data_IF_794497933450
#
_entry.id   IF_794497933450
#
_cell.length_a   1.000
_cell.length_b   1.000
_cell.length_c   1.000
_cell.angle_alpha   90.00
_cell.angle_beta   90.00
_cell.angle_gamma   90.00
#
_symmetry.space_group_name_H-M   'P 1'
#
loop_
_entity.id
_entity.type
_entity.pdbx_description
1 polymer ?
#
# COMPACT_ATOMS: atom_id res chain seq x y z
N UNK A 1 -19.60 10.21 -6.58
CA UNK A 1 -18.19 9.49 -7.24
C UNK A 1 -16.90 9.61 -6.44
N UNK A 2 -15.95 8.87 -6.01
CA UNK A 2 -14.91 8.53 -4.91
C UNK A 2 -13.88 9.02 -6.53
N UNK A 3 -13.15 10.20 -6.23
CA UNK A 3 -12.13 10.99 -7.15
C UNK A 3 -10.47 10.53 -6.88
N UNK A 4 -10.31 8.91 -6.14
CA UNK A 4 -9.23 8.57 -5.62
C UNK A 4 -8.79 8.05 -6.79
N UNK A 5 -7.74 8.52 -7.26
CA UNK A 5 -6.04 8.74 -6.19
C UNK A 5 -6.44 10.28 -6.02
N UNK A 6 -6.69 11.46 -6.72
CA UNK A 6 -6.96 13.07 -6.83
C UNK A 6 -7.17 13.23 -5.37
N UNK A 7 -7.60 12.60 -4.45
CA UNK A 7 -8.26 12.56 -3.37
C UNK A 7 -8.09 11.38 -2.65
N UNK A 8 -8.08 11.46 -1.35
CA UNK A 8 -7.40 10.68 -0.14
C UNK A 8 -8.83 10.28 0.31
N UNK A 9 -10.06 10.50 -0.33
CA UNK A 9 -11.23 9.88 0.16
C UNK A 9 -11.85 8.80 -0.46
N UNK A 10 -12.33 8.15 0.29
CA UNK A 10 -12.89 7.13 -0.43
C UNK A 10 -14.26 6.90 -0.01
N UNK A 11 -15.55 6.60 -0.78
CA UNK A 11 -17.07 6.36 0.24
C UNK A 11 -17.38 5.40 -0.50
N UNK A 12 -17.94 4.51 0.37
CA UNK A 12 -18.40 3.12 -0.31
C UNK A 12 -19.67 3.17 0.75
N UNK A 13 -20.97 2.57 -0.47
CA UNK A 13 -22.20 1.66 0.29
C UNK A 13 -21.69 0.14 0.76
N UNK A 14 -22.12 -0.28 1.91
CA UNK A 14 -22.07 -1.43 1.90
C UNK A 14 -23.14 -2.00 3.21
N UNK A 15 -23.77 -3.09 2.59
CA UNK A 15 -24.80 -3.61 3.35
C UNK A 15 -25.76 -2.09 4.02
N UNK A 16 -26.25 -1.59 3.29
CA UNK A 16 -26.67 0.41 3.74
C UNK A 16 -26.47 1.54 4.84
N UNK A 17 -24.86 0.87 4.70
CA UNK A 17 -23.97 1.37 5.76
C UNK A 17 -23.34 2.65 5.10
N UNK A 18 -23.12 3.67 5.11
CA UNK A 18 -21.99 4.34 4.18
C UNK A 18 -21.08 4.48 4.76
N UNK A 19 -19.71 3.91 4.33
CA UNK A 19 -18.27 4.06 4.77
C UNK A 19 -17.84 5.57 4.01
N UNK A 20 -17.16 6.31 5.11
CA UNK A 20 -15.97 7.51 4.53
C UNK A 20 -14.72 6.60 4.91
N UNK A 21 -13.78 6.53 4.40
CA UNK A 21 -12.40 6.26 4.61
C UNK A 21 -11.47 7.31 3.84
N UNK A 22 -11.02 7.89 5.12
CA UNK A 22 -9.27 8.59 4.35
C UNK A 22 -7.98 7.81 4.58
N UNK A 23 -7.35 8.00 3.42
CA UNK A 23 -6.38 7.25 3.11
C UNK A 23 -5.18 8.25 3.86
N UNK A 24 -4.59 7.09 4.78
CA UNK A 24 -3.27 7.60 5.26
C UNK A 24 -2.14 7.11 4.80
N UNK A 25 -1.88 5.87 5.19
CA UNK A 25 -0.92 4.96 4.02
C UNK A 25 -1.46 3.93 3.84
N UNK A 26 -1.33 3.58 2.06
CA UNK A 26 -2.01 3.16 1.30
C UNK A 26 -1.61 1.14 1.29
N UNK A 27 -0.05 1.46 1.99
CA UNK A 27 0.94 0.03 2.13
C UNK A 27 0.91 -0.56 1.18
N UNK A 28 1.73 -1.62 1.57
CA UNK A 28 1.96 -2.49 -0.09
C UNK A 28 1.49 -4.13 0.13
N UNK A 29 1.72 -4.76 -0.98
CA UNK A 29 1.50 -5.93 -0.65
C UNK A 29 2.74 -6.47 -0.74
N UNK A 30 2.98 -7.36 0.75
CA UNK A 30 4.07 -8.75 0.74
C UNK A 30 3.98 -9.46 -0.74
N UNK A 31 5.44 -10.20 -0.59
CA UNK A 31 5.80 -11.33 -1.47
C UNK A 31 4.77 -12.20 -1.30
N UNK A 32 4.94 -13.31 -2.36
CA UNK A 32 3.85 -14.17 -2.21
C UNK A 32 3.85 -15.39 -1.17
N UNK A 33 4.98 -15.43 -0.99
CA UNK A 33 4.99 -16.20 0.06
C UNK A 33 5.02 -15.94 1.63
N UNK A 34 4.88 -14.77 1.70
CA UNK A 34 3.76 -14.17 2.90
C UNK A 34 2.45 -13.48 2.86
N UNK A 35 1.89 -13.00 1.61
CA UNK A 35 0.84 -12.61 1.40
C UNK A 35 -0.29 -13.42 1.92
N UNK A 36 -1.18 -12.70 2.73
CA UNK A 36 -2.10 -13.00 3.60
C UNK A 36 -3.14 -12.42 2.83
N UNK A 37 -4.39 -13.01 2.98
CA UNK A 37 -5.74 -13.06 2.28
C UNK A 37 -7.12 -13.15 3.46
N UNK A 38 -8.03 -12.05 3.26
CA UNK A 38 -9.37 -12.75 4.17
C UNK A 38 -10.09 -14.15 3.84
N UNK A 39 -10.32 -14.38 4.85
CA UNK A 39 -11.50 -15.60 4.93
C UNK A 39 -12.48 -15.48 3.92
N UNK A 40 -12.72 -16.91 2.91
CA UNK A 40 -13.80 -16.29 1.50
C UNK A 40 -14.64 -16.74 1.95
N UNK A 41 -15.27 -16.56 3.10
CA UNK A 41 -16.47 -17.19 4.33
C UNK A 41 -17.82 -16.48 3.48
N UNK A 42 -17.54 -15.71 2.53
CA UNK A 42 -19.00 -15.13 1.57
C UNK A 42 -19.39 -15.63 0.52
N UNK A 43 -20.73 -15.77 0.07
CA UNK A 43 -21.72 -16.22 -1.11
C UNK A 43 -20.76 -16.47 -2.03
N UNK A 44 -19.55 -15.38 -2.86
CA UNK A 44 -19.61 -15.46 -3.44
C UNK A 44 -17.31 -16.07 -3.66
N UNK A 45 -17.09 -16.50 -2.89
CA UNK A 45 -15.97 -17.00 -2.83
C UNK A 45 -14.72 -15.84 -3.11
N UNK A 46 -15.19 -14.82 -2.25
CA UNK A 46 -13.82 -13.90 -2.65
C UNK A 46 -12.71 -13.24 -1.49
N UNK A 47 -11.72 -13.55 -1.97
CA UNK A 47 -10.52 -13.37 -0.89
C UNK A 47 -10.01 -11.71 -1.23
N UNK A 48 -9.67 -11.39 -0.20
CA UNK A 48 -8.90 -10.02 -0.54
C UNK A 48 -7.69 -9.66 -0.44
N UNK A 49 -7.00 -9.17 -0.99
CA UNK A 49 -5.31 -9.14 -0.24
C UNK A 49 -4.81 -8.36 0.99
N UNK A 50 -4.40 -9.01 2.05
CA UNK A 50 -3.93 -8.04 2.91
C UNK A 50 -2.64 -7.44 2.79
N UNK A 51 -2.99 -6.02 2.90
CA UNK A 51 -1.55 -5.12 2.67
C UNK A 51 -0.91 -4.87 4.39
N UNK A 52 0.36 -4.63 4.10
CA UNK A 52 1.52 -4.54 5.21
C UNK A 52 1.35 -2.47 5.23
N UNK A 53 2.05 -2.16 6.27
CA UNK A 53 2.09 -0.96 6.68
C UNK A 53 0.99 -0.10 6.46
N UNK A 54 0.04 -0.43 5.97
CA UNK A 54 -1.57 0.08 5.82
C UNK A 54 -1.82 0.89 6.97
N UNK A 55 -2.76 2.11 6.97
CA UNK A 55 -3.47 3.14 7.92
C UNK A 55 -4.28 3.51 7.25
N UNK A 56 -5.29 3.49 7.66
CA UNK A 56 -6.81 4.44 6.93
C UNK A 56 -7.53 4.73 8.58
N UNK A 57 -8.37 6.27 8.06
CA UNK A 57 -9.47 6.86 9.12
C UNK A 57 -10.60 5.99 8.53
N UNK A 58 -11.57 5.19 9.38
CA UNK A 58 -12.63 4.65 8.66
C UNK A 58 -13.51 5.28 9.53
N UNK A 59 -14.51 6.19 8.84
CA UNK A 59 -15.78 6.32 9.77
C UNK A 59 -17.04 5.69 9.37
N UNK A 60 -18.22 6.00 10.40
CA UNK A 60 -19.29 5.78 9.50
C UNK A 60 -20.43 6.13 10.70
N UNK A 61 -22.03 5.88 10.54
CA UNK A 61 -22.73 6.16 11.25
C UNK A 61 -23.44 7.62 10.99
N UNK A 62 -24.02 8.18 12.23
CA UNK A 62 -24.73 9.52 12.21
C UNK A 62 -25.12 10.23 13.31
N UNK A 63 -24.47 11.51 13.62
CA UNK A 63 -24.79 12.24 15.15
C UNK A 63 -24.07 11.50 16.02
N UNK A 64 -24.64 11.23 17.04
CA UNK A 64 -23.92 10.61 18.38
C UNK A 64 -23.85 9.07 18.53
N UNK A 65 -24.21 8.16 17.01
CA UNK A 65 -24.02 7.05 16.64
C UNK A 65 -22.84 6.89 15.52
N UNK A 66 -22.12 8.43 15.78
CA UNK A 66 -21.11 8.07 14.87
C UNK A 66 -19.98 7.92 15.40
N UNK A 67 -19.11 6.69 14.40
CA UNK A 67 -17.69 5.93 14.60
C UNK A 67 -16.93 7.02 13.71
N UNK A 68 -15.99 7.10 14.22
CA UNK A 68 -14.15 7.36 14.00
C UNK A 68 -13.73 6.61 14.64
N UNK A 69 -12.60 5.95 13.67
CA UNK A 69 -11.76 5.37 13.97
C UNK A 69 -10.19 4.99 12.85
N UNK A 70 -9.02 4.61 13.29
CA UNK A 70 -7.83 4.80 12.78
C UNK A 70 -7.85 3.17 12.26
N UNK A 71 -7.71 2.39 11.26
CA UNK A 71 -7.54 0.94 11.43
C UNK A 71 -6.06 0.80 10.57
N UNK A 72 -5.36 -0.10 11.10
CA UNK A 72 -3.82 -0.04 10.70
C UNK A 72 -3.35 -1.57 10.34
N UNK A 73 -3.00 -2.27 9.96
CA UNK A 73 -2.26 -3.40 9.31
C UNK A 73 -0.49 -3.12 9.32
N UNK A 74 0.30 -4.19 9.80
CA UNK A 74 1.78 -4.48 9.92
C UNK A 74 1.53 -6.36 10.03
N UNK A 75 2.86 -6.60 9.35
CA UNK A 75 3.23 -7.62 8.81
C UNK A 75 4.11 -8.22 10.44
N UNK A 76 4.36 -8.79 11.55
CA UNK A 76 5.10 -8.96 12.45
C UNK A 76 5.12 -10.78 12.15
N UNK A 77 6.72 -10.82 12.03
CA UNK A 77 7.06 -12.21 11.77
C UNK A 77 6.19 -12.81 10.92
N UNK A 78 5.80 -12.46 9.61
CA UNK A 78 5.24 -12.88 8.43
C UNK A 78 3.46 -13.47 9.01
N UNK A 79 2.51 -12.21 9.84
CA UNK A 79 1.79 -12.56 10.27
C UNK A 79 1.14 -11.09 10.69
N UNK A 80 0.35 -11.15 9.64
CA UNK A 80 -0.66 -10.14 9.65
C UNK A 80 -1.06 -9.11 10.88
N UNK A 81 -0.86 -8.43 11.82
CA UNK A 81 -1.84 -7.71 13.10
C UNK A 81 -2.77 -6.47 12.32
N UNK A 82 -3.54 -6.95 12.80
CA UNK A 82 -4.94 -6.20 12.54
C UNK A 82 -5.36 -4.62 14.12
N UNK A 83 -5.28 -3.84 14.01
CA UNK A 83 -4.81 -2.67 14.60
C UNK A 83 -6.70 -2.12 14.51
N UNK A 84 -7.41 -1.64 15.25
CA UNK A 84 -8.07 -0.60 15.70
C UNK A 84 -7.64 0.15 16.38
N UNK A 85 -7.38 1.79 16.05
CA UNK A 85 -7.38 2.78 17.06
C UNK A 85 -8.68 3.51 17.55
N UNK A 86 -9.31 4.64 18.19
CA UNK A 86 -9.97 5.01 18.74
C UNK A 86 -10.16 6.05 20.34
N UNK A 87 -11.43 6.30 20.44
CA UNK A 87 -11.38 7.46 21.32
C UNK A 87 -10.57 8.54 20.77
N UNK A 88 -10.40 9.88 21.98
CA UNK A 88 -9.54 11.10 21.84
C UNK A 88 -8.22 10.96 21.41
N UNK A 89 -7.60 11.81 19.93
CA UNK A 89 -6.74 11.26 19.51
C UNK A 89 -6.17 10.34 19.42
N UNK A 90 -7.40 8.83 19.38
CA UNK A 90 -6.61 7.39 18.90
C UNK A 90 -5.83 6.76 20.04
N UNK A 91 -6.10 7.31 21.09
CA UNK A 91 -5.16 6.84 22.53
C UNK A 91 -5.80 5.35 22.92
N UNK A 92 -6.68 5.03 22.32
CA UNK A 92 -6.65 3.51 22.64
C UNK A 92 -6.91 2.28 21.58
N UNK A 93 -6.56 1.58 21.80
CA UNK A 93 -6.53 0.44 20.87
C UNK A 93 -7.27 -1.15 21.56
N UNK A 94 -7.59 -1.58 20.18
CA UNK A 94 -7.57 -3.22 19.94
C UNK A 94 -7.07 -3.61 18.84
N UNK A 95 -6.46 -4.78 19.15
CA UNK A 95 -5.90 -5.91 18.35
C UNK A 95 -6.11 -7.54 17.53
N UNK A 96 -5.57 -7.42 16.70
CA UNK A 96 -5.84 -9.04 16.39
C UNK A 96 -4.79 -9.40 15.45
N UNK A 97 -4.33 -10.87 15.60
CA UNK A 97 -3.58 -11.47 14.78
C UNK A 97 -4.45 -12.30 14.21
N UNK A 98 -5.83 -12.76 14.69
CA UNK A 98 -6.42 -13.56 13.66
C UNK A 98 -7.29 -12.99 12.67
N UNK A 99 -8.01 -11.99 12.67
CA UNK A 99 -8.68 -11.40 11.44
C UNK A 99 -8.92 -9.76 11.78
N UNK A 100 -8.91 -9.23 10.78
CA UNK A 100 -9.84 -7.68 10.36
C UNK A 100 -11.29 -7.95 11.25
N UNK A 101 -11.60 -8.94 10.56
CA UNK A 101 -13.07 -9.25 11.56
C UNK A 101 -13.23 -9.47 13.12
N UNK A 102 -12.05 -9.83 13.51
CA UNK A 102 -11.81 -10.27 15.11
C UNK A 102 -11.22 -8.61 16.00
N UNK A 103 -10.53 -8.01 15.20
CA UNK A 103 -10.31 -6.83 15.49
C UNK A 103 -11.40 -5.53 15.71
N UNK A 104 -12.51 -5.70 14.66
CA UNK A 104 -13.39 -4.98 14.30
C UNK A 104 -14.44 -5.55 16.02
N UNK A 105 -14.65 -6.80 15.71
CA UNK A 105 -16.06 -7.39 16.58
C UNK A 105 -15.13 -6.60 18.53
N UNK A 106 -14.07 -7.11 18.39
CA UNK A 106 -13.48 -6.54 19.79
C UNK A 106 -13.41 -5.06 20.11
N UNK A 107 -13.61 -4.51 19.06
CA UNK A 107 -14.04 -2.83 19.16
C UNK A 107 -15.81 -2.49 19.37
N UNK A 108 -16.44 -3.28 18.51
CA UNK A 108 -17.62 -3.30 18.56
C UNK A 108 -17.87 -3.79 20.30
N UNK A 109 -17.52 -4.24 20.45
CA UNK A 109 -17.95 -4.62 22.35
C UNK A 109 -17.40 -3.85 23.09
N UNK A 110 -16.21 -2.97 22.92
CA UNK A 110 -15.96 -2.02 23.87
C UNK A 110 -17.43 -0.85 23.98
N UNK A 111 -17.58 -0.69 22.41
CA UNK A 111 -18.20 0.48 22.03
C UNK A 111 -19.67 0.53 22.39
N UNK A 112 -20.46 -0.62 22.29
CA UNK A 112 -21.65 -1.47 22.71
C UNK A 112 -21.58 -3.00 23.65
N UNK A 113 -21.07 -2.45 24.84
CA UNK A 113 -20.97 -3.59 25.41
C UNK A 113 -22.40 -4.71 25.44
N UNK A 114 -22.15 -6.13 25.31
CA UNK A 114 -23.36 -7.35 25.00
C UNK A 114 -24.15 -7.27 24.06
N UNK A 115 -23.77 -6.61 22.70
CA UNK A 115 -24.31 -6.42 21.59
C UNK A 115 -24.39 -8.10 20.36
N UNK A 116 -24.99 -8.11 20.43
CA UNK A 116 -25.25 -9.29 19.53
C UNK A 116 -24.65 -8.80 17.62
N UNK A 117 -24.53 -7.36 17.26
CA UNK A 117 -24.62 -6.94 16.22
C UNK A 117 -23.16 -7.31 15.75
N UNK A 118 -22.44 -7.52 14.45
CA UNK A 118 -20.98 -7.90 14.18
C UNK A 118 -20.59 -6.94 13.23
N UNK A 119 -19.35 -6.61 13.29
CA UNK A 119 -18.94 -5.73 12.48
C UNK A 119 -18.04 -6.92 11.14
N UNK A 120 -17.87 -6.20 9.77
CA UNK A 120 -17.43 -7.13 8.82
C UNK A 120 -15.86 -6.31 8.94
N UNK A 121 -14.61 -6.76 9.16
CA UNK A 121 -13.64 -5.83 9.27
C UNK A 121 -13.70 -5.96 7.87
N UNK A 122 -13.92 -6.66 6.68
CA UNK A 122 -13.05 -5.91 5.44
C UNK A 122 -13.69 -5.16 5.00
N UNK A 123 -14.79 -4.69 5.81
CA UNK A 123 -15.74 -3.02 5.84
C UNK A 123 -14.87 -1.67 6.10
N UNK A 124 -14.87 -2.57 7.54
CA UNK A 124 -14.27 -1.79 8.41
C UNK A 124 -12.88 -1.58 7.91
N UNK A 125 -12.07 -1.96 7.71
CA UNK A 125 -10.49 -1.87 7.35
C UNK A 125 -10.45 -1.35 5.51
N UNK A 126 -11.66 -1.05 4.91
CA UNK A 126 -11.76 -1.02 3.40
C UNK A 126 -10.64 -1.95 2.41
N UNK A 127 -11.07 -2.94 2.90
CA UNK A 127 -10.52 -4.32 2.23
C UNK A 127 -10.79 -4.77 0.78
N UNK A 128 -11.99 -4.52 0.45
CA UNK A 128 -12.79 -4.55 -0.66
C UNK A 128 -12.77 -3.40 -1.22
N UNK A 129 -12.24 -2.80 -1.35
CA UNK A 129 -11.76 -1.21 -2.15
C UNK A 129 -10.92 -1.91 -3.53
N UNK A 130 -11.39 -1.43 -4.65
CA UNK A 130 -10.99 -2.33 -6.46
C UNK A 130 -10.05 -0.78 -6.17
N UNK A 131 -10.33 0.24 -5.88
CA UNK A 131 -9.41 1.32 -6.16
C UNK A 131 -8.39 1.28 -5.27
N UNK A 132 -8.02 0.72 -4.18
CA UNK A 132 -6.78 1.10 -3.17
C UNK A 132 -5.90 -0.64 -3.60
N UNK A 133 -6.58 -1.01 -4.14
CA UNK A 133 -6.11 -2.81 -5.09
C UNK A 133 -5.26 -2.24 -6.11
N UNK A 134 -6.02 -1.68 -7.18
CA UNK A 134 -5.54 -0.69 -8.49
C UNK A 134 -4.20 -0.12 -8.06
N UNK A 135 -4.26 0.83 -7.51
CA UNK A 135 -3.25 1.87 -6.95
C UNK A 135 -1.93 1.06 -6.67
N UNK A 136 -2.12 0.44 -5.29
CA UNK A 136 -0.78 -0.53 -5.20
C UNK A 136 -0.12 -1.49 -6.15
N UNK A 137 -1.46 -2.26 -7.13
CA UNK A 137 -1.03 -2.38 -8.09
C UNK A 137 -0.10 -1.53 -9.02
N UNK A 138 -0.50 -0.54 -9.15
CA UNK A 138 0.09 0.82 -10.02
C UNK A 138 1.16 1.10 -9.62
N UNK A 139 1.54 1.30 -8.61
CA UNK A 139 2.72 1.85 -7.91
C UNK A 139 3.65 1.00 -7.47
N UNK A 140 3.51 -0.61 -7.54
CA UNK A 140 4.36 -2.06 -7.59
C UNK A 140 4.79 -1.86 -8.95
N UNK A 141 4.11 -1.89 -10.12
CA UNK A 141 4.61 -2.00 -11.31
C UNK A 141 5.37 -0.69 -12.04
N UNK A 142 5.26 0.58 -11.19
CA UNK A 142 6.40 1.67 -11.86
C UNK A 142 7.48 1.47 -11.03
N UNK A 143 7.87 0.82 -9.76
CA UNK A 143 8.74 0.41 -9.57
C UNK A 143 9.78 -0.81 -9.87
N UNK A 144 8.92 -1.42 -10.60
CA UNK A 144 9.52 -3.22 -11.24
C UNK A 144 10.33 -2.15 -12.49
N UNK A 145 11.49 -1.98 -12.54
CA UNK A 145 11.94 -2.34 -14.13
C UNK A 145 12.28 -3.51 -14.49
N UNK A 146 11.84 -3.91 -15.86
CA UNK A 146 11.99 -5.19 -15.86
C UNK A 146 13.94 -5.45 -16.81
N UNK A 147 13.89 -6.53 -16.16
CA UNK A 147 15.60 -6.79 -16.95
C UNK A 147 16.11 -6.53 -17.57
N UNK A 148 17.32 -6.20 -18.05
CA UNK A 148 17.74 -5.91 -19.22
C UNK A 148 17.66 -6.91 -20.50
N UNK A 149 17.86 -8.42 -19.81
CA UNK A 149 17.59 -9.50 -20.81
C UNK A 149 15.97 -9.91 -21.24
N UNK A 150 14.90 -9.29 -20.42
CA UNK A 150 13.59 -9.44 -20.53
C UNK A 150 12.92 -8.51 -21.48
N UNK A 151 13.67 -7.22 -21.77
CA UNK A 151 13.25 -6.40 -22.79
C UNK A 151 13.32 -6.74 -24.57
N UNK A 152 12.07 -6.01 -24.98
CA UNK A 152 12.57 -6.16 -26.20
C UNK A 152 13.91 -5.50 -27.07
N UNK A 153 14.24 -5.42 -28.16
CA UNK A 153 15.51 -5.02 -28.80
C UNK A 153 15.34 -3.52 -28.76
N UNK A 154 13.98 -2.96 -29.16
CA UNK A 154 14.34 -1.32 -29.49
C UNK A 154 14.31 -0.64 -27.47
N UNK A 155 13.62 -1.51 -26.83
CA UNK A 155 13.89 -1.50 -25.68
C UNK A 155 15.33 -1.13 -25.11
N UNK A 156 16.19 -2.27 -25.27
CA UNK A 156 17.47 -2.80 -25.19
C UNK A 156 18.17 -1.57 -25.76
N UNK A 157 17.71 -1.28 -26.61
CA UNK A 157 18.98 -0.02 -27.31
C UNK A 157 18.63 1.34 -26.78
N UNK A 158 17.53 1.98 -27.12
CA UNK A 158 17.39 3.02 -25.78
C UNK A 158 17.73 3.15 -24.56
N UNK A 159 17.73 1.88 -23.72
CA UNK A 159 18.70 2.01 -22.38
C UNK A 159 19.73 1.81 -22.05
N UNK A 160 20.53 1.45 -23.36
CA UNK A 160 21.74 1.58 -23.47
C UNK A 160 22.15 3.07 -24.23
N UNK A 161 21.54 3.49 -25.05
CA UNK A 161 21.40 5.24 -25.29
C UNK A 161 21.40 5.77 -24.04
N UNK A 162 20.35 5.49 -23.30
CA UNK A 162 20.02 6.48 -21.94
C UNK A 162 21.51 6.69 -20.74
N UNK A 163 21.93 5.25 -20.93
CA UNK A 163 23.24 4.74 -19.78
C UNK A 163 24.26 5.49 -20.78
N UNK A 164 24.54 5.68 -21.85
CA UNK A 164 25.63 6.16 -22.18
C UNK A 164 25.74 7.21 -22.12
N UNK A 165 24.47 8.13 -22.57
CA UNK A 165 24.68 9.46 -22.17
C UNK A 165 24.75 10.23 -21.01
N UNK A 166 24.31 9.45 -20.16
CA UNK A 166 24.42 9.45 -18.55
C UNK A 166 26.09 9.27 -18.28
N UNK A 167 26.33 8.60 -18.60
CA UNK A 167 27.66 7.90 -18.38
C UNK A 167 28.70 8.59 -19.10
N UNK A 168 28.18 9.38 -20.32
CA UNK A 168 29.40 10.28 -20.69
C UNK A 168 29.48 11.65 -20.04
N UNK A 169 28.20 12.40 -19.58
CA UNK A 169 27.89 13.32 -18.54
C UNK A 169 29.11 13.27 -17.03
N UNK A 170 28.76 12.52 -16.84
CA UNK A 170 29.09 11.43 -15.36
C UNK A 170 30.87 11.90 -15.63
N UNK A 171 31.31 10.88 -17.06
CA UNK A 171 33.19 11.26 -17.35
C UNK A 171 33.46 12.73 -17.39
N UNK A 172 32.75 12.95 -18.07
CA UNK A 172 33.29 14.53 -18.43
C UNK A 172 32.88 15.78 -17.29
N UNK A 173 32.34 15.50 -16.38
CA UNK A 173 31.88 16.30 -14.82
C UNK A 173 33.49 15.74 -13.94
N UNK A 174 33.47 14.28 -14.01
CA UNK A 174 34.76 13.67 -13.28
C UNK A 174 36.28 14.21 -14.16
N UNK A 175 35.81 14.24 -15.22
CA UNK A 175 37.88 14.36 -16.03
C UNK A 175 37.85 16.10 -15.74
N UNK A 176 36.28 16.86 -15.85
CA UNK A 176 37.05 18.38 -15.52
C UNK A 176 37.32 18.36 -13.95
N UNK A 177 37.25 17.38 -12.62
CA UNK A 177 37.32 17.32 -11.70
C UNK A 177 38.34 17.46 -11.64
N UNK A 178 39.38 16.13 -12.22
CA UNK A 178 40.70 15.21 -12.06
C UNK A 178 41.90 15.73 -12.60
N UNK A 179 41.85 16.02 -14.13
CA UNK A 179 42.33 16.43 -15.06
C UNK A 179 42.74 18.20 -15.40
N UNK A 180 43.85 18.34 -15.67
CA UNK A 180 43.59 19.83 -16.63
C UNK A 180 43.10 19.57 -17.82
N UNK A 181 42.44 20.84 -18.64
CA UNK A 181 42.27 20.99 -19.77
C UNK A 181 42.72 20.63 -20.66
N UNK A 182 43.93 20.57 -20.78
CA UNK A 182 44.77 20.37 -21.76
C UNK A 182 44.87 18.80 -21.29
N UNK A 183 44.84 18.00 -20.72
CA UNK A 183 44.87 16.43 -20.71
C UNK A 183 44.09 15.78 -21.13
N UNK A 184 42.71 16.12 -22.00
CA UNK A 184 41.76 15.38 -22.74
C UNK A 184 41.72 14.18 -22.77
N UNK A 185 40.87 13.52 -21.57
CA UNK A 185 41.24 12.49 -21.39
C UNK A 185 39.69 11.81 -22.03
N UNK A 186 39.85 10.38 -22.28
CA UNK A 186 39.16 9.79 -23.35
C UNK A 186 39.11 8.21 -22.52
N UNK A 187 37.09 8.29 -22.40
CA UNK A 187 36.53 6.84 -22.02
C UNK A 187 36.82 5.49 -22.68
N UNK A 188 37.81 4.86 -22.55
CA UNK A 188 38.11 3.56 -23.23
C UNK A 188 37.20 2.14 -23.48
N UNK A 189 37.11 1.80 -22.22
CA UNK A 189 36.03 0.59 -21.51
C UNK A 189 36.23 1.21 -19.88
N UNK A 190 34.99 -0.25 -19.68
CA UNK A 190 34.07 0.78 -18.24
C UNK A 190 34.09 -1.18 -17.97
N UNK A 191 34.57 -1.49 -16.70
CA UNK A 191 34.60 -3.22 -16.27
C UNK A 191 33.39 -3.13 -15.30
N UNK A 192 32.50 -3.72 -15.30
CA UNK A 192 31.73 -3.84 -14.30
C UNK A 192 31.97 -5.61 -13.58
N UNK A 193 32.54 -5.54 -12.13
CA UNK A 193 32.78 -6.54 -10.87
C UNK A 193 31.85 -7.48 -10.88
#
# INVERSE_FOLDING_TARGET
>A
MSTYPASNIIVLNQNGTQYTYTIIKEGYYPQNDILCYTSARSCNNTQFKIPDDYLIQTSWGRGSSKHIIQCGIIYIEKIPVFKISFGENFQASVESIHSATKAANAYLQIKKPNTQARLSGVHVFCLNSQKLERERKRKRRSHMLKPFNKLSNSMKTKRVYMFNEQLAVNFTNTAAKYFHSDDCPTLQKICFT
#
